data_IF_866888835894
#
_entry.id   IF_866888835894
#
_cell.length_a   1.000
_cell.length_b   1.000
_cell.length_c   1.000
_cell.angle_alpha   90.00
_cell.angle_beta   90.00
_cell.angle_gamma   90.00
#
_symmetry.space_group_name_H-M   'P 1'
#
loop_
_entity.id
_entity.type
_entity.pdbx_description
1 polymer ?
#
# COMPACT_ATOMS: atom_id res chain seq x y z
N UNK A 1 22.78 -7.54 -7.75
CA UNK A 1 22.60 -5.89 -7.64
C UNK A 1 21.13 -5.42 -7.16
N UNK A 2 21.09 -4.04 -6.16
CA UNK A 2 20.33 -3.70 -5.55
C UNK A 2 19.55 -3.21 -6.59
N UNK A 3 18.26 -3.36 -6.51
CA UNK A 3 17.33 -2.46 -7.39
C UNK A 3 17.04 -0.59 -6.62
N UNK A 4 17.54 -0.45 -7.82
CA UNK A 4 17.44 1.56 -7.51
C UNK A 4 16.39 1.75 -6.77
N UNK A 5 16.82 3.18 -6.53
CA UNK A 5 15.56 3.84 -6.03
C UNK A 5 14.53 4.18 -7.21
N UNK A 6 13.25 3.88 -6.98
CA UNK A 6 11.69 4.15 -8.08
C UNK A 6 12.43 5.45 -8.60
N UNK A 7 12.68 6.46 -7.85
CA UNK A 7 12.30 7.92 -8.55
C UNK A 7 13.86 7.93 -9.28
N UNK A 8 14.42 6.88 -9.36
CA UNK A 8 16.24 7.46 -9.90
C UNK A 8 15.52 6.57 -11.20
N UNK A 9 15.14 5.15 -11.20
CA UNK A 9 14.39 4.40 -12.69
C UNK A 9 13.34 5.49 -12.86
N UNK A 10 12.84 6.11 -12.72
CA UNK A 10 11.48 6.87 -13.83
C UNK A 10 12.39 8.29 -14.27
N UNK A 11 13.31 8.61 -13.30
CA UNK A 11 14.58 9.87 -14.23
C UNK A 11 14.93 9.28 -15.36
N UNK A 12 15.38 8.02 -15.11
CA UNK A 12 16.02 7.16 -16.29
C UNK A 12 15.10 6.71 -17.26
N UNK A 13 14.04 6.22 -17.13
CA UNK A 13 13.42 6.02 -18.20
C UNK A 13 12.68 7.43 -18.92
N UNK A 14 12.54 8.83 -18.03
CA UNK A 14 11.96 10.10 -18.41
C UNK A 14 13.21 10.87 -19.56
N UNK A 15 14.77 10.39 -19.16
CA UNK A 15 15.50 10.75 -20.05
C UNK A 15 15.49 10.02 -21.24
N UNK A 16 15.18 8.24 -21.34
CA UNK A 16 14.65 7.33 -22.35
C UNK A 16 13.95 8.11 -23.47
N UNK A 17 12.98 8.70 -22.77
CA UNK A 17 11.62 9.40 -23.22
C UNK A 17 12.49 10.62 -24.01
N UNK A 18 13.20 10.97 -23.85
CA UNK A 18 13.75 12.50 -24.34
C UNK A 18 14.59 12.23 -25.25
N UNK A 19 15.49 11.01 -25.19
CA UNK A 19 16.73 10.57 -26.55
C UNK A 19 15.72 9.37 -27.54
N UNK A 20 14.62 8.62 -27.30
CA UNK A 20 14.19 7.94 -28.21
C UNK A 20 14.01 6.34 -27.19
N UNK A 21 12.54 6.09 -27.20
CA UNK A 21 12.56 4.33 -26.55
C UNK A 21 12.87 3.72 -27.52
N UNK A 22 13.22 2.59 -26.93
CA UNK A 22 13.32 1.14 -27.20
C UNK A 22 12.37 0.54 -28.14
N UNK A 23 12.18 -0.33 -28.83
CA UNK A 23 11.13 -0.86 -29.50
C UNK A 23 10.35 -1.77 -28.38
N UNK A 24 10.79 -2.38 -26.80
CA UNK A 24 10.02 -2.71 -26.00
C UNK A 24 10.18 -2.04 -25.23
N UNK A 25 9.40 -1.24 -24.14
CA UNK A 25 9.52 -1.26 -22.95
C UNK A 25 8.70 -1.74 -21.68
N UNK A 26 9.54 -2.30 -20.40
CA UNK A 26 8.80 -2.78 -19.64
C UNK A 26 8.90 -2.61 -18.61
N UNK A 27 7.80 -1.96 -17.74
CA UNK A 27 7.74 -1.42 -16.52
C UNK A 27 7.26 -2.51 -15.69
N UNK A 28 7.95 -2.55 -14.61
CA UNK A 28 7.64 -3.74 -13.82
C UNK A 28 8.36 -3.27 -12.29
N UNK A 29 7.52 -4.01 -11.33
CA UNK A 29 8.09 -4.11 -9.67
C UNK A 29 6.60 -4.21 -8.75
N UNK A 30 6.99 -3.91 -7.89
CA UNK A 30 5.89 -4.09 -6.78
C UNK A 30 5.19 -2.70 -6.68
N UNK A 31 5.61 -1.53 -7.03
CA UNK A 31 5.13 -0.21 -6.68
C UNK A 31 4.06 0.26 -8.22
N UNK A 32 2.81 -0.36 -7.59
CA UNK A 32 1.92 -0.06 -8.97
C UNK A 32 1.78 1.63 -9.55
N UNK A 33 2.03 2.63 -8.38
CA UNK A 33 1.82 3.98 -8.47
C UNK A 33 3.21 4.17 -9.30
N UNK A 34 4.84 3.87 -9.20
CA UNK A 34 5.33 4.26 -10.14
C UNK A 34 4.98 3.77 -11.18
N UNK A 35 4.75 2.49 -11.31
CA UNK A 35 4.56 1.75 -12.59
C UNK A 35 3.81 2.99 -13.85
N UNK A 36 2.86 3.44 -12.84
CA UNK A 36 1.35 3.93 -13.53
C UNK A 36 2.35 5.90 -13.81
N UNK A 37 3.00 6.14 -13.63
CA UNK A 37 3.68 7.54 -13.54
C UNK A 37 5.08 7.06 -14.19
N UNK A 38 5.52 5.87 -14.61
CA UNK A 38 6.24 5.69 -15.68
C UNK A 38 5.40 5.55 -17.37
N UNK A 39 4.19 4.76 -17.30
CA UNK A 39 3.40 4.68 -18.15
C UNK A 39 2.94 5.82 -18.76
N UNK A 40 2.76 6.62 -17.89
CA UNK A 40 2.16 8.10 -18.23
C UNK A 40 3.41 9.09 -18.84
N UNK A 41 4.39 8.76 -18.27
CA UNK A 41 5.67 9.59 -19.01
C UNK A 41 6.10 9.20 -20.42
N UNK A 42 5.65 7.57 -20.43
CA UNK A 42 5.99 7.26 -21.91
C UNK A 42 4.55 7.27 -22.90
N UNK A 43 3.39 7.35 -22.43
CA UNK A 43 2.62 7.62 -23.54
C UNK A 43 2.57 9.18 -23.59
N UNK A 44 2.96 9.89 -22.56
CA UNK A 44 2.74 11.39 -23.24
C UNK A 44 4.27 12.17 -23.91
N UNK A 45 5.45 10.92 -24.07
CA UNK A 45 6.51 11.16 -25.02
C UNK A 45 6.46 10.53 -26.41
N UNK A 46 5.14 9.87 -26.64
CA UNK A 46 4.83 9.68 -27.71
C UNK A 46 4.05 10.25 -28.85
N UNK A 47 4.53 10.30 -30.30
CA UNK A 47 3.68 10.97 -31.34
C UNK A 47 2.36 11.11 -31.49
N UNK A 48 1.85 12.33 -31.22
CA UNK A 48 0.53 12.88 -31.02
C UNK A 48 -0.46 11.62 -32.44
N UNK A 49 0.07 11.12 -33.38
CA UNK A 49 -0.49 10.62 -33.95
C UNK A 49 -0.19 9.42 -34.54
N UNK A 50 0.23 8.56 -33.31
CA UNK A 50 0.70 7.46 -33.15
C UNK A 50 -0.71 6.67 -32.63
N UNK A 51 -1.21 5.47 -33.28
CA UNK A 51 -2.20 4.75 -32.48
C UNK A 51 -2.10 4.26 -31.36
N UNK A 52 -2.49 4.50 -30.19
CA UNK A 52 -2.29 3.42 -28.96
C UNK A 52 -3.32 2.50 -28.94
N UNK A 53 -3.13 1.24 -28.77
CA UNK A 53 -3.68 0.07 -28.96
C UNK A 53 -3.70 -0.46 -27.23
N UNK A 54 -4.94 -0.42 -26.67
CA UNK A 54 -4.43 -0.94 -24.88
C UNK A 54 -5.21 -2.90 -24.46
N UNK A 55 -4.38 -3.55 -24.36
CA UNK A 55 -4.71 -4.39 -24.15
C UNK A 55 -4.29 -5.05 -22.36
N UNK A 56 -5.14 -5.49 -22.22
CA UNK A 56 -5.36 -5.85 -20.34
C UNK A 56 -4.82 -7.81 -20.29
N UNK A 57 -4.08 -7.25 -19.27
CA UNK A 57 -3.27 -9.02 -19.97
C UNK A 57 -3.49 -9.53 -18.83
N UNK A 58 -4.26 -9.36 -18.18
CA UNK A 58 -5.40 -10.32 -17.10
C UNK A 58 -6.30 -11.29 -17.51
N UNK A 59 -6.95 -10.77 -18.50
CA UNK A 59 -8.02 -11.38 -19.66
C UNK A 59 -7.71 -12.99 -20.25
N UNK A 60 -6.06 -12.90 -20.11
CA UNK A 60 -5.44 -14.27 -20.71
C UNK A 60 -5.63 -15.40 -19.85
N UNK A 61 -6.49 -15.94 -20.74
CA UNK A 61 -6.51 -17.82 -19.68
C UNK A 61 -5.23 -17.89 -19.95
N UNK A 62 -4.94 -18.85 -18.53
CA UNK A 62 -3.82 -19.72 -18.56
C UNK A 62 -4.24 -20.95 -18.56
N UNK A 63 -3.53 -21.64 -20.02
CA UNK A 63 -3.89 -23.27 -20.15
C UNK A 63 -3.47 -23.87 -18.88
N UNK A 64 -4.84 -24.37 -18.09
CA UNK A 64 -4.79 -25.34 -17.19
C UNK A 64 -3.87 -26.23 -16.65
N UNK A 65 -2.96 -26.45 -15.70
CA UNK A 65 -2.41 -28.02 -15.37
C UNK A 65 -3.51 -28.53 -15.60
N UNK A 66 -3.44 -29.93 -16.32
CA UNK A 66 -4.14 -31.08 -15.55
C UNK A 66 -3.88 -31.44 -14.56
N UNK A 67 -4.32 -31.46 -13.57
CA UNK A 67 -4.27 -32.17 -11.97
C UNK A 67 -4.27 -33.47 -12.63
N UNK A 68 -2.53 -34.08 -12.47
CA UNK A 68 -2.61 -35.51 -12.25
C UNK A 68 -3.27 -35.96 -10.92
N UNK A 69 -4.19 -36.67 -10.95
CA UNK A 69 -4.40 -37.48 -9.74
C UNK A 69 -5.53 -37.62 -9.12
N UNK A 70 -6.62 -38.19 -9.16
CA UNK A 70 -6.96 -39.67 -8.78
C UNK A 70 -8.22 -40.35 -9.65
N UNK A 71 -8.34 -41.76 -10.26
CA UNK A 71 -9.17 -42.52 -10.42
C UNK A 71 -10.18 -42.83 -9.53
N UNK A 72 -11.65 -42.86 -10.20
CA UNK A 72 -12.23 -44.17 -9.57
C UNK A 72 -13.30 -44.39 -11.07
N UNK A 73 -13.65 -44.76 -11.62
CA UNK A 73 -14.99 -45.77 -11.88
C UNK A 73 -15.98 -45.08 -11.86
N UNK A 74 -16.91 -44.46 -13.14
CA UNK A 74 -17.68 -46.04 -13.48
C UNK A 74 -19.24 -45.50 -14.50
N UNK A 75 -19.09 -46.24 -15.84
CA UNK A 75 -20.42 -45.84 -16.60
C UNK A 75 -21.03 -44.98 -17.36
N UNK A 76 -20.90 -44.91 -18.33
CA UNK A 76 -21.97 -44.18 -19.13
C UNK A 76 -22.04 -43.67 -20.10
N UNK A 77 -22.36 -44.36 -21.80
CA UNK A 77 -22.62 -44.42 -22.96
C UNK A 77 -22.68 -43.20 -23.66
N UNK A 78 -22.15 -43.03 -24.83
CA UNK A 78 -22.68 -42.34 -26.40
C UNK A 78 -22.90 -40.93 -26.15
N UNK A 79 -21.96 -39.72 -27.22
CA UNK A 79 -22.29 -39.69 -28.33
C UNK A 79 -21.01 -38.98 -29.20
N UNK A 80 -20.48 -39.82 -30.45
CA UNK A 80 -20.02 -39.51 -31.15
C UNK A 80 -20.06 -38.32 -31.94
N UNK A 81 -19.41 -37.34 -31.80
CA UNK A 81 -18.94 -36.17 -33.04
C UNK A 81 -17.58 -36.39 -33.51
N UNK A 82 -16.67 -36.49 -34.73
CA UNK A 82 -15.91 -36.59 -35.16
C UNK A 82 -15.47 -34.92 -35.40
N UNK A 83 -14.28 -34.49 -35.19
CA UNK A 83 -13.60 -33.41 -35.56
C UNK A 83 -11.42 -33.91 -35.68
N UNK A 84 -11.61 -34.44 -36.45
CA UNK A 84 -10.12 -34.64 -36.30
C UNK A 84 -9.13 -33.58 -35.88
N UNK A 85 -8.49 -33.58 -34.91
CA UNK A 85 -6.97 -33.05 -34.79
C UNK A 85 -5.89 -33.88 -34.44
N UNK A 86 -5.16 -34.30 -35.49
CA UNK A 86 -3.60 -35.14 -35.16
C UNK A 86 -2.84 -34.85 -34.55
N UNK A 87 -2.69 -35.27 -33.46
CA UNK A 87 -1.41 -35.05 -32.43
C UNK A 87 -0.22 -35.66 -33.36
N UNK A 88 0.24 -34.64 -33.06
CA UNK A 88 2.20 -35.32 -33.54
C UNK A 88 3.24 -34.44 -32.74
N UNK A 89 3.68 -34.52 -31.86
CA UNK A 89 5.07 -34.21 -31.47
C UNK A 89 5.32 -33.09 -30.61
N UNK A 90 6.05 -33.48 -29.57
CA UNK A 90 6.77 -32.63 -28.01
C UNK A 90 7.53 -31.16 -29.16
N UNK A 91 6.84 -30.27 -29.44
CA UNK A 91 7.57 -28.86 -30.48
C UNK A 91 6.71 -27.96 -29.45
N UNK A 92 6.88 -26.82 -28.45
CA UNK A 92 6.62 -25.85 -27.72
C UNK A 92 5.22 -25.28 -29.30
N UNK A 93 4.47 -25.91 -29.36
CA UNK A 93 3.77 -24.70 -30.39
C UNK A 93 4.05 -22.70 -30.15
N UNK A 94 4.67 -22.58 -31.02
CA UNK A 94 4.45 -21.03 -31.11
C UNK A 94 3.34 -20.47 -30.69
N UNK A 95 3.02 -20.36 -29.57
CA UNK A 95 1.53 -18.96 -29.38
C UNK A 95 1.58 -17.87 -30.07
N UNK A 96 0.52 -18.16 -31.03
CA UNK A 96 0.72 -17.08 -31.58
C UNK A 96 0.03 -16.07 -30.72
N UNK A 97 0.28 -14.69 -30.84
CA UNK A 97 -0.53 -13.61 -30.36
C UNK A 97 -0.85 -12.30 -31.22
N UNK A 98 -1.72 -12.32 -31.20
CA UNK A 98 -2.13 -11.27 -32.05
C UNK A 98 -2.28 -9.99 -31.59
N UNK A 99 -2.45 -9.59 -30.13
CA UNK A 99 -1.90 -8.26 -29.69
C UNK A 99 -0.82 -7.65 -30.39
N UNK A 100 0.16 -8.57 -30.88
CA UNK A 100 1.47 -7.99 -31.28
C UNK A 100 1.46 -7.49 -33.07
N UNK A 101 0.33 -8.14 -33.45
CA UNK A 101 0.22 -7.94 -34.86
C UNK A 101 0.22 -6.37 -35.56
N UNK A 102 -0.55 -5.45 -34.57
CA UNK A 102 -0.61 -4.01 -34.96
C UNK A 102 0.86 -3.56 -35.02
N UNK A 103 1.98 -4.37 -34.04
CA UNK A 103 3.56 -3.50 -34.26
C UNK A 103 4.06 -3.85 -35.30
N UNK A 104 3.93 -5.29 -36.21
CA UNK A 104 4.61 -5.45 -37.34
C UNK A 104 4.18 -4.53 -38.25
N UNK A 105 2.92 -3.69 -38.75
CA UNK A 105 2.87 -2.88 -39.71
C UNK A 105 2.60 -3.94 -41.16
N UNK A 106 1.37 -4.11 -41.43
CA UNK A 106 0.74 -4.21 -42.63
C UNK A 106 0.28 -3.94 -43.94
N UNK A 107 0.99 -2.89 -44.78
CA UNK A 107 0.71 -1.88 -45.64
C UNK A 107 1.04 -0.75 -45.89
N UNK A 108 0.75 -0.11 -47.66
CA UNK A 108 1.93 0.74 -47.34
C UNK A 108 1.22 2.05 -46.72
N UNK A 109 0.34 2.19 -46.11
CA UNK A 109 0.16 3.52 -45.21
C UNK A 109 0.18 2.54 -43.35
N UNK A 110 0.34 1.60 -43.32
CA UNK A 110 1.01 1.46 -41.98
C UNK A 110 1.07 2.71 -40.86
N UNK A 111 0.55 3.19 -40.25
CA UNK A 111 0.64 4.25 -39.41
C UNK A 111 1.59 3.47 -38.18
N UNK A 112 2.92 4.52 -37.25
CA UNK A 112 3.49 3.75 -36.02
C UNK A 112 2.38 3.74 -34.79
N UNK A 113 2.31 2.36 -34.72
CA UNK A 113 1.20 1.66 -33.34
C UNK A 113 1.93 1.90 -32.16
N UNK A 114 1.36 2.19 -31.01
CA UNK A 114 1.76 1.93 -29.35
C UNK A 114 0.68 0.59 -28.69
N UNK A 115 1.27 -0.18 -28.76
CA UNK A 115 0.91 -1.23 -27.99
C UNK A 115 1.07 -1.16 -26.31
N UNK A 116 -0.21 -1.03 -25.79
CA UNK A 116 0.47 -0.89 -24.01
C UNK A 116 -0.71 -2.18 -23.62
N UNK A 117 0.33 -2.85 -22.68
CA UNK A 117 -0.73 -4.10 -22.23
C UNK A 117 -0.77 -3.89 -20.44
N UNK A 118 -1.54 -3.93 -20.37
CA UNK A 118 -1.67 -3.25 -18.67
C UNK A 118 -2.15 -4.48 -18.12
N UNK A 119 -1.73 -5.03 -16.70
CA UNK A 119 -1.54 -6.27 -15.41
C UNK A 119 -0.90 -6.98 -16.24
N UNK A 120 0.10 -7.15 -16.85
CA UNK A 120 0.54 -8.49 -18.15
C UNK A 120 1.54 -9.59 -17.28
N UNK A 121 1.15 -9.66 -16.27
CA UNK A 121 1.77 -10.63 -15.14
C UNK A 121 1.46 -12.38 -16.23
N UNK A 122 -0.15 -12.15 -16.44
CA UNK A 122 -0.36 -13.62 -17.50
C UNK A 122 0.16 -13.68 -18.55
N UNK A 123 -0.18 -11.85 -19.58
CA UNK A 123 0.40 -12.11 -20.74
C UNK A 123 1.29 -12.33 -20.98
N UNK A 124 2.26 -12.09 -19.66
CA UNK A 124 3.90 -12.23 -20.09
C UNK A 124 4.23 -13.58 -19.90
N UNK A 125 3.23 -14.79 -18.85
CA UNK A 125 3.43 -16.03 -19.11
C UNK A 125 3.32 -16.62 -20.07
N UNK A 126 2.18 -16.45 -20.74
CA UNK A 126 1.91 -16.84 -22.11
C UNK A 126 2.48 -16.83 -23.41
N UNK A 127 3.22 -15.56 -23.66
CA UNK A 127 3.23 -14.74 -24.82
C UNK A 127 4.85 -14.69 -24.62
N UNK A 128 5.41 -14.93 -23.66
CA UNK A 128 7.27 -14.41 -23.78
C UNK A 128 7.92 -14.95 -24.51
N UNK A 129 8.27 -15.89 -24.85
CA UNK A 129 8.03 -16.90 -26.26
C UNK A 129 8.29 -16.26 -27.54
N UNK A 130 6.51 -15.77 -27.53
CA UNK A 130 6.40 -15.58 -29.26
C UNK A 130 6.82 -14.20 -29.19
N UNK A 131 6.53 -13.45 -27.97
CA UNK A 131 7.72 -12.07 -27.83
C UNK A 131 8.74 -12.05 -28.06
N UNK A 132 9.66 -12.26 -27.67
CA UNK A 132 11.07 -12.85 -28.28
C UNK A 132 11.59 -13.00 -29.66
N UNK A 133 10.14 -13.97 -30.12
CA UNK A 133 10.31 -14.14 -31.59
C UNK A 133 10.24 -13.20 -32.51
N UNK A 134 9.18 -12.25 -31.59
CA UNK A 134 8.11 -11.43 -32.85
C UNK A 134 9.13 -9.74 -32.54
N UNK A 135 9.86 -9.99 -31.52
CA UNK A 135 10.48 -8.20 -31.27
C UNK A 135 11.08 -7.88 -32.35
N UNK A 136 12.00 -8.70 -33.35
CA UNK A 136 12.73 -7.86 -34.04
C UNK A 136 11.68 -7.81 -35.63
N UNK A 137 10.10 -8.13 -35.71
CA UNK A 137 9.75 -7.57 -36.25
C UNK A 137 8.58 -6.10 -36.10
N UNK A 138 8.98 -5.70 -34.95
CA UNK A 138 8.15 -4.40 -34.47
C UNK A 138 9.19 -3.05 -35.22
N UNK A 139 8.21 -2.74 -36.44
CA UNK A 139 8.49 -1.73 -37.30
C UNK A 139 8.73 -0.13 -36.24
N UNK A 140 10.16 0.03 -37.08
CA UNK A 140 10.78 1.41 -36.42
C UNK A 140 9.58 2.61 -36.36
N UNK A 141 9.50 3.19 -35.24
CA UNK A 141 8.63 4.07 -34.49
C UNK A 141 6.93 3.66 -33.52
N UNK A 142 7.42 2.19 -33.90
CA UNK A 142 6.08 1.36 -33.20
C UNK A 142 6.77 1.10 -31.67
N UNK A 143 5.97 0.85 -30.98
CA UNK A 143 6.50 0.76 -29.58
C UNK A 143 5.85 -0.59 -28.70
N UNK A 144 6.13 -1.37 -27.93
CA UNK A 144 5.17 -1.92 -26.80
C UNK A 144 5.47 -1.86 -25.98
N UNK A 145 4.94 -1.46 -25.01
CA UNK A 145 4.71 -1.47 -23.62
C UNK A 145 3.96 -2.08 -22.54
N UNK A 146 4.77 -2.95 -21.32
CA UNK A 146 4.14 -3.83 -21.05
C UNK A 146 4.60 -3.61 -19.49
N UNK A 147 3.26 -3.32 -18.76
CA UNK A 147 3.58 -3.09 -17.00
C UNK A 147 2.49 -4.70 -16.62
N UNK A 148 3.78 -5.01 -15.41
CA UNK A 148 3.80 -6.40 -14.53
C UNK A 148 3.98 -6.10 -13.49
N UNK A 149 3.66 -7.19 -12.35
CA UNK A 149 4.25 -6.70 -11.12
C UNK A 149 5.73 -7.47 -10.69
N UNK A 150 5.55 -8.40 -11.99
CA UNK A 150 7.11 -9.77 -12.26
C UNK A 150 7.44 -9.87 -12.99
N UNK A 151 8.58 -9.80 -13.63
CA UNK A 151 9.36 -10.56 -14.98
C UNK A 151 10.14 -11.68 -14.34
N UNK A 152 9.86 -12.86 -14.93
CA UNK A 152 10.77 -13.58 -14.52
C UNK A 152 12.22 -13.46 -15.46
N UNK A 153 13.68 -12.93 -14.60
CA UNK A 153 14.58 -12.73 -15.36
C UNK A 153 15.63 -14.22 -15.58
N UNK A 154 15.08 -14.97 -15.44
CA UNK A 154 15.21 -16.52 -16.35
C UNK A 154 15.31 -16.51 -17.72
N UNK A 155 14.08 -16.06 -17.87
CA UNK A 155 13.34 -15.66 -19.85
C UNK A 155 14.48 -15.18 -20.48
N UNK A 156 14.74 -16.34 -21.66
CA UNK A 156 15.69 -15.11 -22.64
C UNK A 156 15.41 -14.13 -23.41
N UNK A 157 14.02 -14.20 -23.43
CA UNK A 157 12.94 -12.51 -23.14
C UNK A 157 13.57 -11.54 -21.97
N UNK A 158 13.62 -11.87 -20.91
CA UNK A 158 13.92 -10.67 -19.91
C UNK A 158 15.36 -10.54 -20.02
N UNK A 159 15.92 -11.15 -20.80
CA UNK A 159 17.70 -11.36 -20.49
C UNK A 159 17.87 -10.23 -21.58
N UNK A 160 17.14 -10.57 -22.80
CA UNK A 160 17.46 -9.62 -23.86
C UNK A 160 16.90 -8.34 -23.41
N UNK A 161 15.58 -7.91 -22.92
CA UNK A 161 15.41 -6.65 -22.62
C UNK A 161 16.26 -6.36 -21.67
N UNK A 162 17.04 -6.75 -20.42
CA UNK A 162 17.70 -6.10 -19.37
C UNK A 162 19.01 -5.83 -20.33
N UNK A 163 19.41 -6.60 -21.19
CA UNK A 163 20.53 -6.18 -22.18
C UNK A 163 20.34 -4.78 -22.99
N UNK A 164 19.05 -4.83 -23.85
CA UNK A 164 19.33 -3.79 -24.22
C UNK A 164 18.81 -2.31 -23.37
N UNK A 165 18.48 -2.29 -22.26
CA UNK A 165 18.26 -1.17 -21.23
C UNK A 165 16.74 -1.27 -21.04
N UNK A 166 16.00 -1.85 -21.52
CA UNK A 166 14.37 -1.76 -22.11
C UNK A 166 13.38 -1.97 -20.50
N UNK A 167 14.40 -2.25 -19.50
CA UNK A 167 13.44 -2.92 -18.46
C UNK A 167 13.73 -1.71 -17.20
N UNK A 168 12.45 -1.22 -16.48
CA UNK A 168 12.19 -0.22 -15.83
C UNK A 168 11.75 -0.98 -14.46
N UNK A 169 12.60 -1.05 -12.95
CA UNK A 169 12.42 -1.73 -11.95
C UNK A 169 11.67 -1.09 -10.69
N UNK A 170 10.40 -1.05 -10.88
CA UNK A 170 9.39 0.06 -9.44
C UNK A 170 9.33 -0.39 -8.26
N UNK A 171 10.27 -0.97 -7.43
CA UNK A 171 10.37 -1.68 -6.36
C UNK A 171 9.31 -0.71 -5.07
N UNK A 172 8.64 -1.16 -4.04
CA UNK A 172 8.22 -0.24 -3.22
C UNK A 172 9.10 0.61 -2.61
N UNK A 173 9.27 1.67 -1.85
CA UNK A 173 9.61 2.54 -0.62
C UNK A 173 10.17 2.49 0.45
N UNK A 174 11.11 2.18 0.94
CA UNK A 174 11.15 1.92 2.32
C UNK A 174 10.79 2.71 3.42
N UNK A 175 10.02 2.03 4.98
CA UNK A 175 9.61 2.73 5.39
C UNK A 175 10.66 3.49 6.62
N UNK A 176 12.04 2.82 6.58
CA UNK A 176 13.34 2.84 7.34
C UNK A 176 14.27 3.03 6.14
N UNK A 177 15.39 3.31 6.74
CA UNK A 177 16.96 3.57 6.09
C UNK A 177 17.45 2.00 6.47
N UNK A 178 17.79 1.03 5.44
CA UNK A 178 18.26 -0.27 5.47
C UNK A 178 19.61 -0.02 6.33
N UNK A 179 19.25 -1.03 7.70
CA UNK A 179 20.22 -0.95 8.61
C UNK A 179 20.03 0.14 10.03
N UNK A 180 19.05 0.93 9.96
CA UNK A 180 18.67 1.73 10.75
C UNK A 180 16.86 2.00 11.14
N UNK A 181 16.21 1.49 11.45
CA UNK A 181 15.28 1.10 12.00
C UNK A 181 14.59 1.98 13.01
N UNK A 182 15.52 2.71 13.94
CA UNK A 182 15.44 4.20 14.58
C UNK A 182 15.25 5.10 13.93
N UNK A 183 15.41 5.23 12.40
CA UNK A 183 15.08 6.40 12.02
C UNK A 183 13.99 6.99 10.90
N UNK A 184 13.11 6.58 11.33
CA UNK A 184 12.20 6.78 10.17
C UNK A 184 11.76 7.94 9.75
N UNK A 185 12.31 8.76 10.17
CA UNK A 185 11.93 10.46 9.52
C UNK A 185 12.92 10.24 8.27
N UNK A 186 14.06 9.51 7.87
CA UNK A 186 15.14 9.39 6.95
C UNK A 186 14.04 8.10 5.90
N UNK A 187 13.52 7.33 6.76
CA UNK A 187 12.73 6.78 5.26
C UNK A 187 12.50 6.94 3.90
N UNK A 188 13.02 6.24 3.17
CA UNK A 188 12.47 7.04 2.03
C UNK A 188 11.24 7.42 1.19
N UNK A 189 9.90 6.50 2.19
CA UNK A 189 8.96 6.62 1.78
C UNK A 189 8.15 8.23 2.50
N UNK A 190 8.89 8.66 3.96
CA UNK A 190 9.06 10.13 4.55
C UNK A 190 9.61 10.65 3.24
N UNK A 191 10.66 10.36 2.62
CA UNK A 191 11.39 11.71 2.18
C UNK A 191 10.68 12.09 0.89
N UNK A 192 9.69 10.44 0.31
CA UNK A 192 9.02 11.06 -0.79
C UNK A 192 8.09 12.11 -0.52
N UNK A 193 6.73 11.71 0.27
CA UNK A 193 6.24 12.58 0.73
C UNK A 193 6.81 13.99 0.84
N UNK A 194 7.75 14.07 1.47
CA UNK A 194 8.53 15.76 1.89
C UNK A 194 8.48 16.23 0.42
N UNK A 195 9.16 15.13 -0.89
CA UNK A 195 9.48 15.52 -2.24
C UNK A 195 7.94 15.91 -3.08
N UNK A 196 7.11 15.59 -2.90
CA UNK A 196 5.71 15.17 -3.30
C UNK A 196 4.87 16.46 -3.23
N UNK A 197 4.73 16.54 -1.71
CA UNK A 197 4.12 17.58 -1.12
C UNK A 197 4.74 19.14 -1.70
N UNK A 198 5.91 19.09 -1.89
CA UNK A 198 6.92 20.32 -1.85
C UNK A 198 6.10 20.44 -3.54
N UNK A 199 6.44 19.51 -4.55
CA UNK A 199 5.50 19.64 -6.03
C UNK A 199 4.20 19.81 -6.01
N UNK A 200 3.99 19.71 -5.19
CA UNK A 200 2.37 19.85 -4.87
C UNK A 200 2.25 21.97 -4.28
N UNK A 201 3.10 22.30 -3.92
CA UNK A 201 3.54 23.72 -3.41
C UNK A 201 2.75 23.89 -2.19
N UNK A 202 2.44 22.68 -1.14
CA UNK A 202 2.16 22.52 0.03
C UNK A 202 2.67 21.47 1.05
N UNK A 203 4.09 21.99 1.10
CA UNK A 203 5.22 21.48 1.96
C UNK A 203 4.48 20.96 3.16
N UNK A 204 5.19 19.67 3.74
CA UNK A 204 4.70 18.83 4.76
C UNK A 204 6.20 19.10 5.67
N UNK A 205 6.20 18.71 6.98
CA UNK A 205 7.37 18.98 7.78
C UNK A 205 7.79 17.66 7.56
N UNK A 206 8.94 16.68 8.50
CA UNK A 206 9.32 15.39 8.39
C UNK A 206 8.59 14.85 9.25
N UNK A 207 8.41 15.17 10.07
CA UNK A 207 7.20 14.85 10.89
C UNK A 207 5.66 14.38 10.97
N UNK A 208 5.34 15.70 9.80
CA UNK A 208 3.78 15.33 9.44
C UNK A 208 4.13 14.42 8.21
N UNK A 209 5.11 14.17 7.34
CA UNK A 209 5.33 13.29 6.42
C UNK A 209 5.27 11.78 7.11
N UNK A 210 5.76 11.87 8.16
CA UNK A 210 5.93 10.05 8.82
C UNK A 210 4.17 9.93 9.40
N UNK A 211 3.57 10.99 9.94
CA UNK A 211 2.43 10.80 10.89
C UNK A 211 1.52 10.50 8.96
N UNK A 212 1.68 11.35 7.70
CA UNK A 212 0.70 10.69 7.07
C UNK A 212 1.01 9.17 6.33
N UNK A 213 2.36 8.60 6.57
CA UNK A 213 2.46 7.46 5.96
C UNK A 213 1.84 6.30 6.95
N UNK A 214 1.85 6.62 8.11
CA UNK A 214 1.36 6.16 9.44
C UNK A 214 -0.24 6.44 9.50
N UNK A 215 -1.17 7.39 8.82
CA UNK A 215 -2.13 6.76 9.21
C UNK A 215 -3.00 6.78 7.90
N UNK A 216 -2.22 7.03 6.04
CA UNK A 216 -3.15 7.04 5.33
C UNK A 216 -2.52 5.49 5.16
N UNK A 217 -0.79 5.43 5.27
CA UNK A 217 -0.50 4.09 4.61
C UNK A 217 0.54 4.02 3.98
N UNK A 218 1.56 2.99 3.10
CA UNK A 218 2.27 2.72 2.55
C UNK A 218 2.22 2.81 1.23
N UNK A 219 0.88 3.20 0.48
CA UNK A 219 0.64 2.98 -0.99
C UNK A 219 1.16 4.98 -1.20
N UNK A 220 1.90 5.11 -2.29
CA UNK A 220 1.88 6.43 -2.71
C UNK A 220 0.82 6.60 -3.44
N UNK A 221 0.44 6.16 -4.27
CA UNK A 221 -0.98 6.47 -4.88
C UNK A 221 -1.82 7.00 -3.52
N UNK A 222 -1.89 6.62 -2.20
CA UNK A 222 -3.23 7.41 -1.29
C UNK A 222 -2.73 8.18 -1.05
N UNK A 223 -1.06 7.83 -0.45
CA UNK A 223 -0.90 9.68 -0.18
C UNK A 223 -0.77 10.58 -1.22
N UNK A 224 -0.60 10.05 -2.61
CA UNK A 224 -0.34 11.18 -3.19
C UNK A 224 -2.04 12.13 -3.39
N UNK A 225 -3.59 11.35 -3.21
CA UNK A 225 -4.20 11.38 -3.16
C UNK A 225 -4.55 12.34 -2.13
N UNK A 226 -4.14 11.95 -0.32
CA UNK A 226 -4.43 12.90 0.32
C UNK A 226 -3.82 14.13 0.25
N UNK A 227 -2.14 14.09 -0.29
CA UNK A 227 -1.40 15.67 -0.14
C UNK A 227 -2.64 16.73 -1.44
N UNK A 228 -3.06 15.76 -3.04
CA UNK A 228 -3.74 16.86 -3.42
C UNK A 228 -4.87 17.35 -2.89
N UNK A 229 -5.65 16.46 -1.97
CA UNK A 229 -6.81 17.21 -1.57
C UNK A 229 -6.55 18.22 -0.20
N UNK A 230 -5.25 17.83 0.18
CA UNK A 230 -4.44 19.24 1.25
C UNK A 230 -4.58 20.54 0.39
N UNK A 231 -3.75 20.61 -0.75
CA UNK A 231 -3.84 21.62 -1.58
C UNK A 231 -5.14 22.07 -1.61
N UNK A 232 -6.29 21.69 -1.98
CA UNK A 232 -7.45 22.04 -2.18
C UNK A 232 -8.17 23.09 -0.66
N UNK A 233 -7.45 22.52 0.50
CA UNK A 233 -7.95 23.00 1.79
C UNK A 233 -6.71 24.57 2.10
N UNK A 234 -6.10 24.54 1.67
CA UNK A 234 -4.83 25.45 1.96
C UNK A 234 -4.03 26.30 0.87
N UNK A 235 -4.40 26.13 -0.15
CA UNK A 235 -4.29 26.81 -1.72
C UNK A 235 -4.63 28.23 -1.02
N UNK A 236 -5.78 28.22 -0.33
CA UNK A 236 -6.68 29.44 -0.38
C UNK A 236 -6.00 30.32 0.52
N UNK A 237 -5.31 29.82 1.71
CA UNK A 237 -4.24 30.65 2.64
C UNK A 237 -2.96 31.14 1.88
N UNK A 238 -2.42 30.91 1.41
CA UNK A 238 -0.91 31.46 0.22
C UNK A 238 0.46 31.23 1.62
N UNK A 239 -0.15 30.24 2.13
CA UNK A 239 1.07 29.64 3.51
C UNK A 239 2.57 29.14 2.25
N UNK A 240 3.34 29.70 2.41
CA UNK A 240 4.81 29.33 2.35
C UNK A 240 5.36 28.22 3.18
N UNK A 241 5.01 28.64 4.29
CA UNK A 241 5.39 27.66 5.85
C UNK A 241 5.07 26.11 5.49
N UNK A 242 6.11 25.33 5.78
CA UNK A 242 5.68 23.35 6.10
C UNK A 242 4.61 23.42 6.88
N UNK A 243 3.41 22.39 6.61
CA UNK A 243 2.44 21.88 7.35
C UNK A 243 3.04 21.10 8.45
N UNK A 244 2.87 21.78 9.94
CA UNK A 244 2.94 20.76 11.22
C UNK A 244 2.12 19.74 11.29
N UNK A 245 2.42 18.36 11.88
CA UNK A 245 1.10 17.51 12.51
C UNK A 245 -0.10 17.82 12.58
N UNK A 246 -0.17 19.46 13.98
CA UNK A 246 -1.38 20.43 14.30
C UNK A 246 -2.24 20.64 13.01
N UNK A 247 -1.36 21.23 12.03
CA UNK A 247 -1.96 21.77 10.98
C UNK A 247 -2.91 20.72 10.37
N UNK A 248 -2.39 19.29 9.80
CA UNK A 248 -3.09 18.38 9.90
C UNK A 248 -4.37 17.75 10.36
N UNK A 249 -4.55 17.99 11.60
CA UNK A 249 -5.22 17.81 12.54
C UNK A 249 -6.81 17.76 11.94
N UNK A 250 -7.69 16.93 11.58
CA UNK A 250 -8.89 17.25 10.99
C UNK A 250 -9.04 17.24 9.84
N UNK A 251 -7.95 16.99 8.90
CA UNK A 251 -8.10 18.01 7.96
C UNK A 251 -7.55 16.65 6.94
N UNK A 252 -6.93 15.40 7.24
CA UNK A 252 -6.80 14.38 6.53
C UNK A 252 -8.57 13.41 6.56
N UNK A 253 -8.37 13.08 5.00
CA UNK A 253 -9.78 11.94 4.58
C UNK A 253 -9.90 11.15 5.45
N UNK A 254 -9.09 10.32 6.20
CA UNK A 254 -8.77 9.23 7.01
C UNK A 254 -9.54 10.52 8.31
N UNK A 255 -11.00 10.63 8.75
CA UNK A 255 -10.88 11.27 9.03
C UNK A 255 -10.59 10.78 10.78
N UNK A 256 -10.04 11.64 11.46
CA UNK A 256 -9.93 11.30 12.98
C UNK A 256 -10.99 11.17 13.91
N UNK A 257 -12.22 11.66 13.69
CA UNK A 257 -13.45 11.31 14.68
C UNK A 257 -13.94 9.94 14.01
N UNK A 258 -13.11 9.32 13.87
CA UNK A 258 -14.25 7.80 13.33
C UNK A 258 -12.23 6.44 13.25
N UNK A 259 -11.44 6.44 13.85
CA UNK A 259 -10.71 6.24 13.71
C UNK A 259 -10.07 5.77 15.37
N UNK A 260 -9.73 4.42 15.24
CA UNK A 260 -8.80 4.35 16.35
C UNK A 260 -8.06 4.55 17.14
N UNK A 261 -7.41 5.74 16.44
CA UNK A 261 -6.05 6.58 16.63
C UNK A 261 -6.90 7.68 17.40
N UNK A 262 -8.05 8.42 17.37
CA UNK A 262 -9.03 9.15 17.35
C UNK A 262 -9.33 8.80 19.19
N UNK A 263 -9.87 7.43 19.03
CA UNK A 263 -10.36 6.95 20.41
C UNK A 263 -9.07 6.81 21.65
N UNK A 264 -8.05 5.72 20.70
CA UNK A 264 -6.97 5.68 22.12
C UNK A 264 -6.68 7.64 22.71
N UNK A 265 -6.39 8.12 22.08
CA UNK A 265 -5.68 9.84 21.79
C UNK A 265 -7.38 10.08 22.73
N UNK A 266 -8.42 10.09 22.88
CA UNK A 266 -9.28 10.56 23.36
C UNK A 266 -8.96 10.40 24.98
N UNK A 267 -8.86 8.83 25.29
CA UNK A 267 -8.42 7.81 26.56
C UNK A 267 -7.74 8.42 26.92
N UNK A 268 -6.11 8.91 26.37
CA UNK A 268 -5.30 9.22 27.26
C UNK A 268 -5.49 10.47 27.90
N UNK A 269 -5.73 11.14 26.38
CA UNK A 269 -6.25 12.79 27.01
C UNK A 269 -7.15 13.23 28.52
N UNK A 270 -7.79 11.91 28.87
CA UNK A 270 -9.16 12.17 29.79
C UNK A 270 -9.89 12.71 28.98
N UNK A 271 -10.53 13.12 27.94
CA UNK A 271 -11.62 13.10 27.74
C UNK A 271 -13.04 12.28 26.74
N UNK A 272 -13.52 11.82 28.34
CA UNK A 272 -14.54 10.91 27.88
C UNK A 272 -15.84 11.13 26.86
N UNK A 273 -16.05 12.28 26.58
CA UNK A 273 -16.92 12.80 25.86
C UNK A 273 -16.80 12.52 24.47
N UNK A 274 -15.30 13.02 24.09
CA UNK A 274 -14.94 12.48 22.73
C UNK A 274 -14.47 11.21 22.75
N UNK A 275 -13.81 10.34 23.93
CA UNK A 275 -13.97 8.96 23.51
C UNK A 275 -14.96 8.12 22.90
N UNK A 276 -15.94 8.46 24.23
CA UNK A 276 -17.71 7.97 23.37
C UNK A 276 -17.91 8.27 22.16
N UNK A 277 -18.07 9.34 21.81
CA UNK A 277 -18.03 9.86 20.23
C UNK A 277 -17.57 9.18 19.48
N UNK A 278 -15.81 8.72 19.58
CA UNK A 278 -15.12 8.11 18.37
C UNK A 278 -15.57 6.72 18.03
N UNK A 279 -16.01 6.31 19.72
CA UNK A 279 -16.08 4.62 19.60
C UNK A 279 -17.51 4.61 18.74
N UNK A 280 -18.60 5.11 19.27
CA UNK A 280 -19.91 5.40 18.38
C UNK A 280 -19.87 5.38 17.01
N UNK A 281 -19.31 6.79 16.89
CA UNK A 281 -18.49 7.18 15.33
C UNK A 281 -18.12 5.68 14.51
N UNK A 282 -17.21 4.96 15.21
CA UNK A 282 -15.98 3.97 14.65
C UNK A 282 -16.98 3.02 14.06
N UNK A 283 -18.14 2.29 15.08
CA UNK A 283 -18.93 1.66 14.97
C UNK A 283 -20.06 1.65 14.15
N UNK A 284 -20.76 2.72 14.04
CA UNK A 284 -21.40 3.13 13.21
C UNK A 284 -21.36 3.69 11.51
N UNK A 285 -20.08 4.10 11.65
CA UNK A 285 -19.98 4.51 10.21
C UNK A 285 -18.42 3.46 9.80
N UNK A 286 -18.20 2.55 10.44
CA UNK A 286 -16.56 1.39 10.12
C UNK A 286 -15.64 2.55 9.73
N UNK A 287 -14.66 2.07 10.05
CA UNK A 287 -13.15 2.74 9.55
C UNK A 287 -13.01 1.98 8.23
N UNK A 288 -12.35 3.01 7.42
CA UNK A 288 -12.00 2.41 6.23
C UNK A 288 -10.75 2.15 6.33
N UNK A 289 -9.86 1.25 5.17
CA UNK A 289 -8.82 0.55 4.89
C UNK A 289 -8.12 0.99 4.29
N UNK A 290 -6.73 0.52 4.15
CA UNK A 290 -5.80 1.22 3.38
C UNK A 290 -6.06 1.30 1.69
N UNK A 291 -6.73 0.31 1.79
CA UNK A 291 -7.66 -0.09 0.11
C UNK A 291 -8.87 0.59 -0.17
N UNK A 292 -9.14 1.46 0.66
CA UNK A 292 -10.46 2.20 0.67
C UNK A 292 -11.31 1.97 0.60
N UNK A 293 -11.32 0.30 0.79
CA UNK A 293 -12.62 -0.40 1.57
C UNK A 293 -13.19 -0.11 3.22
N UNK A 294 -14.61 -0.11 3.67
CA UNK A 294 -14.78 -0.72 4.71
C UNK A 294 -14.09 -1.41 5.53
N UNK A 295 -13.73 -1.41 6.66
CA UNK A 295 -13.26 -2.43 7.65
C UNK A 295 -14.64 -3.36 7.97
N UNK A 296 -14.26 -4.41 8.00
CA UNK A 296 -15.57 -5.62 8.14
C UNK A 296 -16.04 -5.63 9.91
N UNK A 297 -17.04 -5.20 10.20
CA UNK A 297 -17.42 -5.03 11.73
C UNK A 297 -16.69 -5.77 12.81
N UNK A 298 -16.54 -7.26 12.08
CA UNK A 298 -15.70 -8.37 12.98
C UNK A 298 -14.60 -7.88 13.12
N UNK A 299 -13.67 -7.00 12.08
CA UNK A 299 -12.18 -6.56 12.58
C UNK A 299 -12.16 -5.42 13.25
N UNK A 300 -13.23 -4.46 13.41
CA UNK A 300 -13.22 -3.52 14.01
C UNK A 300 -12.59 -3.82 15.39
N UNK A 301 -13.32 -4.25 16.66
CA UNK A 301 -12.96 -4.64 17.44
C UNK A 301 -11.26 -5.16 17.90
N UNK A 302 -10.98 -6.13 16.99
CA UNK A 302 -9.35 -6.09 17.46
C UNK A 302 -8.49 -5.46 17.02
N UNK A 303 -8.78 -4.76 15.85
CA UNK A 303 -8.17 -3.16 15.36
C UNK A 303 -7.87 -2.31 16.87
N UNK A 304 -9.58 -1.80 16.97
CA UNK A 304 -9.14 -0.87 17.84
C UNK A 304 -8.63 -1.23 19.08
N UNK A 305 -8.80 -2.67 19.80
CA UNK A 305 -7.94 -2.92 20.87
C UNK A 305 -6.48 -3.18 21.23
N UNK A 306 -6.16 -3.48 19.34
CA UNK A 306 -4.32 -3.64 19.11
C UNK A 306 -4.03 -2.29 19.53
N UNK A 307 -4.57 -0.77 18.94
CA UNK A 307 -4.25 0.23 18.80
C UNK A 307 -4.25 0.67 20.02
N UNK A 308 -5.18 0.71 20.76
CA UNK A 308 -5.50 1.65 21.99
C UNK A 308 -4.63 0.78 22.98
N UNK A 309 -4.16 -0.42 23.01
CA UNK A 309 -3.04 -1.55 23.74
C UNK A 309 -1.45 -0.85 22.93
N UNK A 310 -1.48 -0.80 22.04
CA UNK A 310 0.09 0.22 21.35
C UNK A 310 0.16 1.57 22.02
N UNK A 311 -1.01 2.24 22.01
CA UNK A 311 -0.75 3.78 22.55
C UNK A 311 -0.75 3.92 24.09
N UNK A 312 -1.35 2.97 24.39
CA UNK A 312 -1.24 3.24 26.48
C UNK A 312 -0.17 2.37 26.87
N UNK A 313 0.19 1.27 26.22
CA UNK A 313 1.88 0.56 26.59
C UNK A 313 2.69 1.77 26.32
N UNK A 314 2.61 2.45 24.99
CA UNK A 314 3.68 3.43 24.68
C UNK A 314 3.95 4.85 26.42
N UNK A 315 2.60 5.15 26.24
CA UNK A 315 2.71 6.37 27.37
C UNK A 315 3.38 5.48 28.76
N UNK A 316 2.69 4.22 28.91
CA UNK A 316 3.28 3.68 30.13
C UNK A 316 5.00 3.50 30.05
N UNK A 317 4.94 2.95 29.40
CA UNK A 317 7.10 3.21 29.19
C UNK A 317 7.34 4.39 29.37
N UNK A 318 7.17 5.31 29.08
CA UNK A 318 7.11 6.64 28.88
C UNK A 318 7.02 7.04 30.54
N UNK A 319 6.11 6.65 30.88
CA UNK A 319 5.90 7.68 32.47
C UNK A 319 6.76 6.27 33.38
N UNK A 320 7.00 4.80 32.13
CA UNK A 320 7.67 4.35 33.93
C UNK A 320 9.62 5.37 33.41
N UNK A 321 9.53 5.66 32.37
CA UNK A 321 10.92 6.22 32.00
C UNK A 321 11.13 7.12 33.37
N UNK A 322 10.39 8.22 33.33
CA UNK A 322 10.08 9.35 34.16
C UNK A 322 10.16 8.98 35.46
N UNK A 323 9.31 7.92 36.11
CA UNK A 323 9.45 7.20 37.22
C UNK A 323 10.78 7.10 37.92
N UNK A 324 11.68 6.33 37.12
CA UNK A 324 13.24 6.15 36.85
C UNK A 324 14.16 7.43 36.77
N UNK A 325 13.32 8.56 36.47
CA UNK A 325 14.51 9.91 35.99
C UNK A 325 15.01 10.43 35.36
N UNK A 326 14.12 9.89 34.29
CA UNK A 326 14.69 10.11 33.27
C UNK A 326 13.52 11.60 32.79
N UNK A 327 14.28 12.57 32.18
CA UNK A 327 13.81 14.01 31.39
C UNK A 327 12.64 13.17 30.96
N UNK A 328 11.45 14.28 31.12
CA UNK A 328 10.33 14.04 30.12
C UNK A 328 10.37 14.58 28.89
N UNK A 329 11.89 15.36 28.41
CA UNK A 329 12.38 15.74 27.25
C UNK A 329 12.69 14.75 26.53
N UNK A 330 13.19 13.89 26.97
CA UNK A 330 14.25 13.13 25.71
C UNK A 330 13.64 11.33 25.99
N UNK A 331 12.34 11.04 26.52
CA UNK A 331 11.13 10.00 26.66
C UNK A 331 10.85 9.60 25.21
N UNK A 332 10.30 11.11 24.15
CA UNK A 332 10.09 11.00 23.00
C UNK A 332 10.39 10.07 22.18
N UNK A 333 11.96 10.90 22.49
CA UNK A 333 12.95 10.46 21.50
C UNK A 333 13.75 9.16 21.36
N UNK A 334 13.67 8.47 22.85
CA UNK A 334 13.92 7.13 23.32
C UNK A 334 13.13 6.18 23.08
N UNK A 335 11.62 6.65 22.78
CA UNK A 335 10.54 5.53 22.28
C UNK A 335 10.36 5.85 20.84
N UNK A 336 11.16 6.57 19.98
CA UNK A 336 10.98 6.77 18.89
C UNK A 336 9.23 8.01 18.46
N UNK A 337 9.07 8.29 18.98
CA UNK A 337 8.19 9.40 18.81
C UNK A 337 8.19 10.77 18.29
N UNK A 338 7.95 10.55 16.85
CA UNK A 338 8.52 11.94 16.30
C UNK A 338 7.27 12.91 15.98
N UNK A 339 6.32 12.61 16.00
CA UNK A 339 4.95 13.29 15.84
C UNK A 339 4.23 13.36 17.50
N UNK A 340 2.93 14.56 17.28
CA UNK A 340 2.78 15.38 18.33
C UNK A 340 3.37 15.09 19.92
N UNK A 341 4.72 15.03 19.40
CA UNK A 341 5.46 15.28 21.16
C UNK A 341 5.21 15.66 22.41
N UNK A 342 4.81 17.18 21.97
CA UNK A 342 4.45 18.04 23.40
C UNK A 342 3.35 17.38 24.25
N UNK A 343 2.18 16.91 22.95
CA UNK A 343 0.96 15.81 23.51
C UNK A 343 1.33 14.38 24.41
N UNK A 344 2.30 14.04 23.16
CA UNK A 344 2.47 12.57 23.78
C UNK A 344 3.37 13.41 25.42
N UNK A 345 4.04 14.23 25.43
CA UNK A 345 4.57 14.19 26.78
C UNK A 345 3.91 14.56 28.04
N UNK A 346 2.45 15.62 27.39
CA UNK A 346 1.66 15.72 28.38
C UNK A 346 0.49 14.48 28.63
N UNK A 347 0.32 13.78 27.51
CA UNK A 347 -0.23 12.12 28.26
C UNK A 347 0.93 11.65 29.47
N UNK A 348 1.85 11.55 29.25
CA UNK A 348 3.08 11.12 29.82
C UNK A 348 2.72 11.82 31.42
N UNK A 349 2.74 12.66 31.41
CA UNK A 349 2.41 13.43 32.53
C UNK A 349 1.53 13.15 33.30
N UNK A 350 0.40 13.62 33.05
CA UNK A 350 -0.99 13.25 32.62
C UNK A 350 -1.34 12.08 33.71
N UNK A 351 -0.95 11.28 33.00
CA UNK A 351 -1.27 9.74 33.65
C UNK A 351 -0.11 8.82 34.94
N UNK A 352 -0.63 8.40 35.46
CA UNK A 352 -0.14 7.30 36.25
C UNK A 352 0.86 5.95 35.78
N UNK A 353 1.67 5.78 36.38
CA UNK A 353 1.68 4.35 35.93
C UNK A 353 0.42 3.01 36.23
N UNK A 354 0.06 3.60 37.39
CA UNK A 354 -1.23 2.46 38.26
C UNK A 354 -2.08 3.00 37.17
N UNK A 355 -2.98 3.69 36.61
CA UNK A 355 -4.05 3.94 35.91
C UNK A 355 -3.56 3.51 34.42
N UNK A 356 -2.55 3.65 33.82
CA UNK A 356 -1.73 2.92 32.60
C UNK A 356 -2.34 1.76 32.77
N UNK A 357 -1.67 1.23 33.59
CA UNK A 357 -1.64 -0.75 34.04
C UNK A 357 -2.77 -1.09 34.23
N UNK A 358 -3.78 -0.39 34.85
CA UNK A 358 -5.59 -0.61 35.34
C UNK A 358 -5.86 -0.66 33.75
N UNK A 359 -5.60 0.06 32.69
CA UNK A 359 -5.73 0.41 31.59
C UNK A 359 -5.86 -0.91 30.55
N UNK A 360 -4.28 -1.18 30.17
CA UNK A 360 -3.78 -2.42 29.87
C UNK A 360 -4.86 -3.51 30.82
N UNK A 361 -4.82 -3.60 31.91
CA UNK A 361 -5.47 -5.06 32.24
C UNK A 361 -7.18 -4.88 32.05
N UNK A 362 -7.75 -4.01 31.69
CA UNK A 362 -8.98 -3.40 31.36
C UNK A 362 -9.33 -4.16 29.96
N UNK A 363 -8.19 -4.28 28.94
CA UNK A 363 -8.26 -3.90 27.43
C UNK A 363 -8.39 -5.51 27.83
N UNK A 364 -7.22 -6.43 28.17
CA UNK A 364 -6.87 -7.48 28.23
C UNK A 364 -8.27 -8.53 28.78
N UNK A 365 -8.95 -8.22 30.00
CA UNK A 365 -10.37 -8.28 30.36
C UNK A 365 -11.21 -8.66 29.35
N UNK A 366 -11.22 -7.12 28.36
CA UNK A 366 -12.25 -7.25 27.23
C UNK A 366 -12.31 -8.12 26.31
N UNK A 367 -11.32 -8.44 26.12
CA UNK A 367 -10.60 -9.09 25.01
C UNK A 367 -11.36 -10.86 25.46
N UNK A 368 -10.95 -11.01 26.41
CA UNK A 368 -11.45 -12.60 27.15
C UNK A 368 -13.23 -12.32 27.12
N UNK A 369 -13.45 -11.13 27.48
CA UNK A 369 -15.08 -11.21 27.70
C UNK A 369 -15.62 -11.51 26.25
N UNK A 370 -15.40 -10.68 25.16
CA UNK A 370 -15.64 -10.94 23.84
C UNK A 370 -15.79 -12.57 23.24
N UNK A 371 -14.52 -12.99 24.07
CA UNK A 371 -14.42 -14.74 23.66
C UNK A 371 -15.59 -15.61 24.69
N UNK A 372 -15.67 -15.31 25.95
CA UNK A 372 -16.67 -16.01 26.31
C UNK A 372 -18.30 -15.39 26.52
N UNK A 373 -18.73 -14.19 26.60
CA UNK A 373 -19.81 -13.73 26.69
C UNK A 373 -20.87 -13.58 25.32
N UNK A 374 -20.30 -13.66 24.00
CA UNK A 374 -20.76 -13.29 22.61
C UNK A 374 -21.72 -12.28 23.28
N UNK A 375 -21.30 -11.08 23.55
CA UNK A 375 -21.84 -9.99 23.76
C UNK A 375 -21.16 -8.86 22.59
N UNK A 376 -21.88 -8.05 22.18
CA UNK A 376 -21.68 -7.23 21.24
C UNK A 376 -20.10 -6.41 21.37
N UNK A 377 -19.47 -6.11 20.31
CA UNK A 377 -17.62 -5.29 19.87
C UNK A 377 -18.32 -3.84 20.69
N UNK A 378 -18.94 -3.20 20.49
CA UNK A 378 -19.27 -1.63 21.06
C UNK A 378 -19.58 -1.88 22.46
N UNK A 379 -20.53 -2.67 22.56
CA UNK A 379 -20.54 -2.82 24.18
C UNK A 379 -19.43 -3.06 24.96
N UNK A 380 -18.59 -3.90 24.43
CA UNK A 380 -17.35 -4.29 25.27
C UNK A 380 -16.39 -2.95 25.43
N UNK A 381 -16.55 -2.55 24.48
CA UNK A 381 -15.15 -1.35 24.57
C UNK A 381 -15.86 -0.04 24.83
N UNK A 382 -17.17 -0.13 25.44
CA UNK A 382 -18.29 0.73 26.21
C UNK A 382 -18.07 0.86 27.65
N UNK A 383 -18.12 -0.81 28.29
CA UNK A 383 -17.50 -1.25 29.41
C UNK A 383 -16.18 -1.05 29.43
N UNK A 384 -15.35 -1.07 28.92
CA UNK A 384 -13.45 -0.94 29.02
C UNK A 384 -13.44 0.34 29.50
N UNK A 385 -14.60 1.53 28.50
CA UNK A 385 -13.99 3.09 28.57
C UNK A 385 -14.91 3.29 29.89
N UNK A 386 -15.92 2.63 30.48
CA UNK A 386 -16.47 2.60 31.87
C UNK A 386 -15.11 2.45 33.00
N UNK A 387 -14.51 1.28 32.65
CA UNK A 387 -13.33 0.99 33.77
C UNK A 387 -12.00 1.74 33.89
N UNK A 388 -11.83 2.74 32.71
CA UNK A 388 -11.19 3.29 32.29
C UNK A 388 -11.32 4.90 32.75
N UNK A 389 -12.51 5.15 32.77
CA UNK A 389 -12.85 6.78 33.25
C UNK A 389 -13.02 6.93 34.27
N UNK A 390 -14.00 5.84 35.30
CA UNK A 390 -14.38 5.36 36.44
C UNK A 390 -13.33 4.47 37.53
N UNK A 391 -12.66 3.95 37.15
CA UNK A 391 -11.72 3.24 37.84
C UNK A 391 -12.26 1.97 38.44
N UNK A 392 -13.44 1.23 37.37
CA UNK A 392 -14.19 -0.13 38.19
C UNK A 392 -13.36 -0.89 37.98
N UNK A 393 -13.03 -1.72 39.12
CA UNK A 393 -12.14 -2.78 39.47
C UNK A 393 -12.32 -3.86 38.34
N UNK A 394 -11.05 -4.19 37.87
CA UNK A 394 -10.43 -4.90 36.74
C UNK A 394 -9.97 -6.45 38.03
N UNK A 395 -10.67 -7.30 37.83
CA UNK A 395 -10.14 -8.59 38.16
C UNK A 395 -8.33 -8.89 38.14
N UNK A 396 -7.85 -9.29 39.22
CA UNK A 396 -6.03 -9.55 38.87
C UNK A 396 -6.01 -10.89 37.93
N UNK A 397 -4.72 -10.63 37.35
CA UNK A 397 -4.01 -11.80 36.50
C UNK A 397 -4.49 -12.59 36.79
N UNK A 398 -4.45 -12.95 38.16
CA UNK A 398 -4.29 -14.38 39.00
C UNK A 398 -5.72 -14.74 39.12
N UNK A 399 -6.45 -14.00 39.00
CA UNK A 399 -8.15 -14.21 39.32
C UNK A 399 -8.33 -14.63 38.11
N UNK A 400 -7.45 -14.39 36.59
CA UNK A 400 -8.06 -14.95 35.36
C UNK A 400 -7.38 -16.34 35.33
N UNK A 401 -8.12 -17.10 35.79
CA UNK A 401 -8.15 -18.31 35.38
C UNK A 401 -8.28 -18.69 33.84
N UNK A 402 -6.61 -19.53 33.54
CA UNK A 402 -6.49 -19.97 31.65
C UNK A 402 -7.19 -21.22 31.15
#
# INVERSE_FOLDING_TARGET
MAVPHPDKELERLRAACKSGLPKIVALVGASAWFRQEALDAVLASLPKDIEVVAVEGQDVALRGKKSAGDGDSDDGDADRDEAGDEDGDGGGAKAHCADLQPLAGGGLFAQSTAVVVRRGDRWMQRYATALAAFAPRIKNGSVLVFEAQKLDKRTKFAKELATSGAVYEFRELYETPFGRPDQPLQGELVQWVIAHSKRLKVPVTPESALLLTAQVGKEPALLAAELEQLVGQFDKQGSSKALSPEDLRGKLTCSFESTPFELAEAILDGDRKRALRSLHAMFARGVKQKDGKRMDQGGLFPFATSWMFSSISQVYEGRLMVDQGMSLRDVPQKLGVYAFVERFSAQVQKNTAARLEHGILALLHCQRERRSLGEEDDVLLERFLARWFYGVAVPSPEELEW
#
